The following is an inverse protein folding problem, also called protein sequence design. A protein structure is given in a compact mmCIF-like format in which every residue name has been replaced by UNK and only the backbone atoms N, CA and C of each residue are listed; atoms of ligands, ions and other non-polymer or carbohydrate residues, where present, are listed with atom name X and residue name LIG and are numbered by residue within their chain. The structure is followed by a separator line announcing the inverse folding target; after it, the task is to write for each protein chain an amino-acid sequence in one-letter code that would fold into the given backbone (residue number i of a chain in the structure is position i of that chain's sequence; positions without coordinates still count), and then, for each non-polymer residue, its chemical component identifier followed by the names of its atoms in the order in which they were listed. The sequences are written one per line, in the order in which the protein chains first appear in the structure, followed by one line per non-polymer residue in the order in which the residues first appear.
data_IF_390848854440
#
_entry.id   IF_390848854440
#
_cell.length_a   1.000
_cell.length_b   1.000
_cell.length_c   1.000
_cell.angle_alpha   90.00
_cell.angle_beta   90.00
_cell.angle_gamma   90.00
#
_symmetry.space_group_name_H-M   'P 1'
#
loop_
_entity.id
_entity.type
_entity.pdbx_description
1 polymer ?
#
# COMPACT_ATOMS: atom_id res chain seq x y z
N UNK A 1 15.03 -38.03 28.82
CA UNK A 1 13.45 -38.50 28.35
C UNK A 1 13.71 -38.19 26.95
N UNK A 2 13.55 -39.18 26.46
CA UNK A 2 14.25 -39.34 24.91
C UNK A 2 12.51 -38.68 24.01
N UNK A 3 12.92 -37.71 23.43
CA UNK A 3 11.55 -37.49 22.73
C UNK A 3 11.06 -38.35 21.26
N UNK A 4 10.42 -38.88 21.22
CA UNK A 4 10.04 -39.49 20.20
C UNK A 4 10.02 -38.96 18.74
N UNK A 5 10.68 -39.81 17.91
CA UNK A 5 10.86 -39.37 16.16
C UNK A 5 10.19 -38.68 15.72
N UNK A 6 8.58 -39.65 16.00
CA UNK A 6 7.38 -38.77 15.26
C UNK A 6 7.10 -37.30 16.05
N UNK A 7 7.37 -37.27 17.41
CA UNK A 7 7.34 -35.72 17.94
C UNK A 7 8.13 -34.91 17.06
N UNK A 8 9.27 -34.90 16.63
CA UNK A 8 10.01 -34.13 16.17
C UNK A 8 10.14 -33.77 14.71
N UNK A 9 9.08 -35.07 14.08
CA UNK A 9 8.63 -34.86 12.81
C UNK A 9 7.43 -34.07 12.69
N UNK A 10 6.68 -33.96 13.42
CA UNK A 10 5.05 -33.07 14.21
C UNK A 10 5.87 -32.29 14.02
N UNK A 11 6.78 -31.62 14.77
CA UNK A 11 7.35 -30.26 15.40
C UNK A 11 7.75 -29.47 13.51
N UNK A 12 8.58 -30.42 12.90
CA UNK A 12 9.09 -29.43 11.93
C UNK A 12 7.84 -29.38 10.83
N UNK A 13 6.92 -30.07 10.46
CA UNK A 13 5.79 -30.36 9.48
C UNK A 13 5.28 -28.81 10.00
N UNK A 14 4.91 -28.29 11.46
CA UNK A 14 4.24 -27.49 11.82
C UNK A 14 5.14 -26.10 11.90
N UNK A 15 6.54 -26.22 11.78
CA UNK A 15 7.38 -24.99 11.28
C UNK A 15 6.73 -24.43 10.42
N UNK A 16 7.14 -25.51 9.67
CA UNK A 16 6.88 -25.19 7.38
C UNK A 16 5.62 -24.53 7.14
N UNK A 17 4.58 -24.83 8.03
CA UNK A 17 3.47 -24.20 7.89
C UNK A 17 3.25 -22.59 8.24
N UNK A 18 4.35 -21.74 8.90
CA UNK A 18 4.35 -20.73 9.52
C UNK A 18 5.15 -19.86 8.02
N UNK A 19 3.91 -19.50 7.19
CA UNK A 19 4.00 -18.17 6.75
C UNK A 19 4.45 -16.99 6.98
N UNK A 20 5.98 -16.90 7.36
CA UNK A 20 6.25 -15.58 7.79
C UNK A 20 6.01 -14.41 6.67
N UNK A 21 4.85 -14.30 7.17
CA UNK A 21 4.11 -13.12 6.46
C UNK A 21 4.76 -11.69 5.34
N UNK A 22 4.82 -12.05 4.18
CA UNK A 22 5.29 -11.17 3.19
C UNK A 22 4.70 -9.30 3.66
N UNK A 23 5.97 -8.41 3.65
CA UNK A 23 5.77 -7.06 3.81
C UNK A 23 5.19 -6.86 2.89
N UNK A 24 4.46 -6.38 2.76
CA UNK A 24 3.11 -5.64 2.15
C UNK A 24 4.37 -4.67 1.19
N UNK A 25 4.41 -4.72 -0.17
CA UNK A 25 4.86 -3.85 -1.24
C UNK A 25 4.16 -2.52 -1.74
N UNK A 26 4.25 -1.17 -1.63
CA UNK A 26 3.70 -0.76 -2.30
C UNK A 26 4.23 0.30 -3.25
N UNK A 27 3.56 1.08 -4.43
CA UNK A 27 4.36 2.17 -5.21
C UNK A 27 4.13 3.70 -4.23
N UNK A 28 5.63 4.15 -3.79
CA UNK A 28 5.77 5.52 -2.92
C UNK A 28 6.00 6.61 -4.02
N UNK A 29 6.07 7.96 -2.92
CA UNK A 29 6.83 8.92 -3.62
C UNK A 29 6.68 10.24 -1.67
N UNK A 30 7.74 10.50 -1.79
CA UNK A 30 8.07 11.05 -0.60
C UNK A 30 7.75 12.45 -0.51
N UNK A 31 7.72 12.77 -1.16
CA UNK A 31 7.30 14.47 -1.52
C UNK A 31 5.62 14.19 -2.53
N UNK A 32 4.95 15.59 -2.74
CA UNK A 32 3.52 15.27 -3.83
C UNK A 32 4.89 15.82 -4.98
N UNK A 33 4.59 14.79 -5.86
CA UNK A 33 4.65 14.14 -7.02
C UNK A 33 3.81 14.28 -8.05
N UNK A 34 4.12 14.61 -9.51
CA UNK A 34 3.55 14.30 -10.21
C UNK A 34 3.02 12.68 -10.63
N UNK A 35 1.85 12.14 -10.64
CA UNK A 35 1.75 11.05 -10.58
C UNK A 35 2.29 10.17 -11.68
N UNK A 36 2.74 10.83 -12.88
CA UNK A 36 3.65 9.72 -13.91
C UNK A 36 4.88 9.40 -13.69
N UNK A 37 5.32 10.32 -12.27
CA UNK A 37 7.01 9.90 -11.74
C UNK A 37 6.65 9.58 -10.10
N UNK A 38 5.56 9.50 -9.90
CA UNK A 38 5.33 8.44 -8.54
C UNK A 38 5.83 7.21 -8.49
N UNK A 39 6.61 6.25 -8.29
CA UNK A 39 7.07 5.18 -9.12
C UNK A 39 8.26 3.93 -8.22
N UNK A 40 7.96 4.67 -6.87
CA UNK A 40 9.31 4.02 -6.28
C UNK A 40 8.67 2.85 -5.48
N UNK A 41 9.18 1.62 -5.78
CA UNK A 41 9.09 0.33 -4.82
C UNK A 41 9.06 0.59 -3.64
N UNK A 42 8.36 0.18 -2.66
CA UNK A 42 8.87 0.55 -1.33
C UNK A 42 8.25 -0.73 -0.22
N UNK A 43 9.09 -1.49 0.09
CA UNK A 43 8.70 -2.71 0.95
C UNK A 43 8.41 -2.23 2.67
N UNK A 44 7.13 -1.93 2.85
CA UNK A 44 6.26 -1.07 3.91
C UNK A 44 6.74 -2.04 5.16
N UNK A 45 6.55 -1.32 6.28
CA UNK A 45 7.06 -1.69 8.07
C UNK A 45 5.88 -2.84 7.78
N UNK A 46 6.23 -4.22 8.81
CA UNK A 46 5.20 -5.29 9.02
C UNK A 46 3.85 -4.85 9.85
N UNK A 47 3.81 -3.25 10.10
CA UNK A 47 2.22 -3.20 10.52
C UNK A 47 1.64 -2.26 9.91
N UNK A 48 2.09 -2.09 8.56
CA UNK A 48 1.47 -1.21 7.54
C UNK A 48 0.84 -2.51 6.47
N UNK A 49 -0.10 -1.77 6.42
CA UNK A 49 -1.06 -3.25 5.46
C UNK A 49 -1.78 -2.58 3.94
N UNK A 50 -1.56 -1.14 4.13
CA UNK A 50 -2.44 -0.52 3.19
C UNK A 50 -1.50 0.37 2.21
N UNK A 51 -1.82 0.66 0.79
CA UNK A 51 -1.32 1.54 0.39
C UNK A 51 -2.23 2.55 0.31
N UNK A 52 -1.46 3.62 0.51
CA UNK A 52 -2.46 4.94 0.53
C UNK A 52 -2.04 6.05 -0.93
N UNK A 53 -2.75 6.32 -1.27
CA UNK A 53 -2.76 7.04 -2.50
C UNK A 53 -3.41 8.48 -2.03
N UNK A 54 -2.88 9.82 -1.96
CA UNK A 54 -3.57 11.41 -2.30
C UNK A 54 -3.29 11.85 -3.55
N UNK A 55 -4.36 12.25 -3.62
CA UNK A 55 -4.49 12.99 -4.86
C UNK A 55 -4.39 14.73 -4.28
N UNK A 56 -2.86 15.16 -4.01
CA UNK A 56 -2.60 16.60 -4.19
C UNK A 56 -3.28 17.64 -4.45
N UNK A 57 -3.45 17.66 -5.99
CA UNK A 57 -4.00 18.71 -7.12
C UNK A 57 -5.41 18.68 -7.84
N UNK A 58 -6.30 18.63 -6.51
CA UNK A 58 -7.48 19.20 -7.33
C UNK A 58 -8.53 20.41 -8.02
N UNK A 59 -7.15 21.58 -8.05
CA UNK A 59 -7.47 22.54 -8.46
C UNK A 59 -6.44 22.85 -9.72
N UNK A 60 -6.97 23.22 -10.77
CA UNK A 60 -6.57 24.19 -11.78
C UNK A 60 -7.96 24.53 -12.85
N UNK A 61 -7.76 25.80 -12.77
CA UNK A 61 -8.38 26.14 -13.85
C UNK A 61 -8.81 26.00 -15.16
N UNK A 62 -9.80 25.57 -15.91
CA UNK A 62 -9.80 24.75 -17.06
C UNK A 62 -8.97 25.74 -18.32
N UNK A 63 -8.38 25.34 -18.91
CA UNK A 63 -7.68 23.76 -19.02
C UNK A 63 -6.50 23.57 -18.03
N UNK A 64 -6.89 22.21 -17.73
CA UNK A 64 -5.78 21.24 -17.04
C UNK A 64 -5.05 20.68 -18.29
N UNK A 65 -3.77 21.33 -18.14
CA UNK A 65 -2.73 20.64 -18.94
C UNK A 65 -1.35 20.12 -18.15
N UNK A 66 -1.56 19.55 -16.89
CA UNK A 66 -0.82 19.44 -16.11
C UNK A 66 -0.99 18.03 -15.69
N UNK A 67 0.14 17.55 -15.20
CA UNK A 67 -0.79 15.71 -14.74
C UNK A 67 -0.81 16.40 -13.41
N UNK A 68 -1.86 15.38 -12.53
CA UNK A 68 -1.94 15.76 -11.10
C UNK A 68 -1.21 15.59 -10.12
N UNK A 69 -0.68 15.65 -9.11
CA UNK A 69 0.20 15.50 -8.12
C UNK A 69 -0.63 14.68 -6.72
N UNK A 70 0.47 13.61 -6.71
CA UNK A 70 -0.22 12.57 -5.58
C UNK A 70 0.93 12.74 -4.45
N UNK A 71 0.36 12.07 -3.52
CA UNK A 71 1.13 11.16 -2.38
C UNK A 71 1.53 10.25 -2.40
N UNK A 72 1.65 9.09 -2.01
CA UNK A 72 1.92 7.54 -2.09
C UNK A 72 2.66 7.05 -0.99
N UNK A 73 2.03 6.49 -0.10
CA UNK A 73 2.87 6.43 0.92
C UNK A 73 2.12 5.08 1.12
N UNK A 74 3.05 3.92 2.19
CA UNK A 74 2.37 2.57 2.89
C UNK A 74 1.83 3.44 4.49
N UNK A 75 0.70 2.73 4.59
CA UNK A 75 -0.12 3.10 6.19
C UNK A 75 -0.51 1.96 7.05
N UNK A 76 -0.62 1.94 8.28
CA UNK A 76 -1.37 0.72 8.71
C UNK A 76 -2.73 0.86 9.00
N UNK A 77 -3.51 1.58 8.33
CA UNK A 77 -5.15 1.84 8.34
C UNK A 77 -5.16 2.98 7.17
N UNK A 78 -6.56 3.00 6.28
CA UNK A 78 -6.64 3.40 5.03
C UNK A 78 -8.21 3.49 5.34
N UNK A 79 -8.90 4.92 5.12
CA UNK A 79 -9.95 5.30 5.28
C UNK A 79 -10.52 6.05 3.72
N UNK A 80 -10.60 5.82 2.61
CA UNK A 80 -10.72 5.87 1.67
C UNK A 80 -12.03 6.70 1.27
N UNK A 81 -11.44 7.91 0.67
CA UNK A 81 -12.88 9.13 0.58
C UNK A 81 -13.77 8.63 -0.30
N UNK A 82 -15.41 9.00 0.41
CA UNK A 82 -16.56 8.31 0.02
C UNK A 82 -16.53 9.08 -1.31
N UNK A 83 -16.99 8.91 -2.34
CA UNK A 83 -17.14 8.97 -3.61
C UNK A 83 -18.15 10.26 -3.84
N UNK A 84 -19.11 10.30 -2.95
CA UNK A 84 -20.40 11.06 -3.08
C UNK A 84 -20.05 12.42 -2.04
N UNK A 85 -18.97 12.51 -1.47
CA UNK A 85 -18.68 13.54 -1.07
C UNK A 85 -18.36 14.69 -1.87
N UNK A 86 -19.13 15.87 -2.05
CA UNK A 86 -19.26 16.83 -2.45
C UNK A 86 -17.88 17.65 -1.99
N UNK A 87 -16.75 18.03 -2.67
CA UNK A 87 -15.95 19.36 -1.95
C UNK A 87 -14.75 18.37 -1.54
N UNK A 88 -14.12 17.22 -1.99
CA UNK A 88 -13.30 16.41 -0.88
C UNK A 88 -11.63 16.80 -1.81
N UNK A 89 -11.18 18.25 -1.25
CA UNK A 89 -10.37 18.24 -1.78
C UNK A 89 -8.90 17.82 -2.06
N UNK A 90 -8.80 16.41 -1.40
CA UNK A 90 -8.08 15.54 -1.23
C UNK A 90 -8.37 13.84 -1.45
N UNK A 91 -8.70 13.54 -2.48
CA UNK A 91 -9.36 11.90 -3.07
C UNK A 91 -8.53 10.88 -1.87
N UNK A 92 -8.23 10.15 -1.68
CA UNK A 92 -7.41 9.29 -0.70
C UNK A 92 -8.24 7.79 -1.37
N UNK A 93 -7.00 7.05 -1.82
CA UNK A 93 -7.62 5.56 -2.52
C UNK A 93 -6.53 4.71 -1.40
N UNK A 94 -7.25 3.62 -1.33
CA UNK A 94 -6.57 2.81 -0.26
C UNK A 94 -6.89 1.42 -1.27
N UNK A 95 -5.62 0.39 -1.08
CA UNK A 95 -5.68 -0.73 -1.70
C UNK A 95 -4.56 -2.03 -0.26
N UNK A 96 -4.65 -3.01 -0.90
CA UNK A 96 -4.34 -3.85 0.72
C UNK A 96 -3.41 -5.32 0.17
N UNK A 97 -3.05 -5.17 -1.33
CA UNK A 97 -1.89 -6.38 -1.62
C UNK A 97 -1.17 -5.55 -2.38
N UNK A 98 0.22 -6.08 -2.96
CA UNK A 98 1.37 -5.60 -3.28
C UNK A 98 0.99 -5.43 -4.31
N UNK A 99 2.03 -3.96 -4.68
CA UNK A 99 1.99 -3.45 -5.87
C UNK A 99 0.54 -2.69 -6.21
N UNK A 100 -0.42 -2.65 -5.58
CA UNK A 100 -2.16 -2.37 -5.98
C UNK A 100 -2.21 -1.20 -6.19
N UNK A 101 -1.74 -0.44 -6.25
CA UNK A 101 -1.48 1.35 -6.91
C UNK A 101 -0.66 1.73 -8.02
N UNK A 102 0.10 0.18 -8.42
CA UNK A 102 0.60 0.55 -10.16
C UNK A 102 -0.01 0.79 -10.82
N UNK A 103 -1.41 1.22 -10.98
CA UNK A 103 -2.63 1.20 -11.97
C UNK A 103 -3.04 2.34 -11.68
N UNK A 104 -2.74 3.54 -10.83
CA UNK A 104 -2.90 4.77 -10.70
C UNK A 104 -2.74 5.90 -11.95
N UNK A 105 -2.22 5.43 -13.24
CA UNK A 105 -1.41 5.79 -14.60
C UNK A 105 -1.88 5.88 -15.51
#
# INVERSE_FOLDING_TARGET
MAVPRALLALLLAAASAVHLGEALSCITCEQPTALPLCKNITYCKPNEIACKTTLVTVEAEFPFNESPVVTSTCASSCEATDPDSIGAAHPIFCCFHDLCNSECW
#
